data_IF_808209817584
#
_entry.id   IF_808209817584
#
_cell.length_a   1.000
_cell.length_b   1.000
_cell.length_c   1.000
_cell.angle_alpha   90.00
_cell.angle_beta   90.00
_cell.angle_gamma   90.00
#
_symmetry.space_group_name_H-M   'P 1'
#
loop_
_entity.id
_entity.type
_entity.pdbx_description
1 polymer ?
#
# COMPACT_ATOMS: atom_id res chain seq x y z
N UNK A 1 10.24 18.07 -23.60
CA UNK A 1 9.00 17.76 -22.25
C UNK A 1 9.59 17.51 -21.24
N UNK A 2 9.84 18.04 -19.75
CA UNK A 2 10.09 17.83 -18.41
C UNK A 2 9.04 18.25 -17.58
N UNK A 3 8.36 16.96 -17.08
CA UNK A 3 7.50 17.60 -16.09
C UNK A 3 6.63 16.23 -15.88
N UNK A 4 7.20 15.07 -15.41
CA UNK A 4 6.67 14.30 -14.44
C UNK A 4 7.46 14.28 -13.18
N UNK A 5 7.36 15.35 -12.47
CA UNK A 5 8.22 15.17 -11.53
C UNK A 5 7.10 14.75 -10.19
N UNK A 6 7.66 13.65 -9.81
CA UNK A 6 7.25 13.17 -8.47
C UNK A 6 5.96 13.64 -7.90
N UNK A 7 4.60 13.23 -8.26
CA UNK A 7 3.59 14.16 -7.10
C UNK A 7 3.69 13.21 -5.87
N UNK A 8 4.27 13.56 -5.16
CA UNK A 8 3.97 13.03 -3.69
C UNK A 8 2.23 13.06 -3.63
N UNK A 9 1.52 12.17 -4.08
CA UNK A 9 0.12 12.16 -4.00
C UNK A 9 -0.35 12.56 -2.56
N UNK A 10 -1.06 13.20 -2.64
CA UNK A 10 -1.76 14.13 -1.50
C UNK A 10 -2.18 12.81 -0.71
N UNK A 11 -2.95 11.92 -1.17
CA UNK A 11 -3.71 10.68 -0.55
C UNK A 11 -2.38 10.23 0.08
N UNK A 12 -1.35 10.11 0.28
CA UNK A 12 -0.29 9.70 1.45
C UNK A 12 -0.46 10.28 2.72
N UNK A 13 -0.52 11.63 2.87
CA UNK A 13 -0.94 12.51 4.03
C UNK A 13 -2.51 12.22 4.50
N UNK A 14 -3.36 12.18 4.08
CA UNK A 14 -4.91 12.01 4.34
C UNK A 14 -5.48 10.22 4.36
N UNK A 15 -4.64 9.61 4.53
CA UNK A 15 -4.74 7.94 4.47
C UNK A 15 -5.18 7.43 5.69
N UNK A 16 -5.05 8.05 6.97
CA UNK A 16 -5.01 7.79 7.86
C UNK A 16 -4.02 6.83 9.00
N UNK A 17 -2.75 6.32 7.88
CA UNK A 17 -1.79 5.65 8.52
C UNK A 17 -0.24 6.40 8.98
N UNK A 18 0.43 6.35 9.59
CA UNK A 18 1.47 6.20 10.20
C UNK A 18 2.41 6.17 9.18
N UNK A 19 3.99 6.89 9.73
CA UNK A 19 4.93 6.94 8.67
C UNK A 19 5.83 5.07 7.62
N UNK A 20 5.09 4.42 9.19
CA UNK A 20 5.87 3.12 8.32
C UNK A 20 4.63 2.10 7.24
N UNK A 21 3.74 2.79 7.97
CA UNK A 21 2.64 1.64 7.34
C UNK A 21 2.11 2.79 5.63
N UNK A 22 2.17 4.37 5.42
CA UNK A 22 2.27 4.95 4.48
C UNK A 22 3.54 4.19 2.85
N UNK A 23 4.68 3.98 4.21
CA UNK A 23 5.87 3.27 2.94
C UNK A 23 5.67 1.80 2.56
N UNK A 24 4.88 0.64 3.58
CA UNK A 24 3.91 -0.25 2.79
C UNK A 24 3.35 0.23 2.03
N UNK A 25 2.24 1.13 2.29
CA UNK A 25 0.81 0.95 1.78
C UNK A 25 1.52 1.25 0.14
N UNK A 26 2.48 1.94 -0.01
CA UNK A 26 2.75 2.82 -1.38
C UNK A 26 3.58 1.72 -1.85
N UNK A 27 4.20 0.99 -1.15
CA UNK A 27 4.95 -0.49 -1.78
C UNK A 27 3.97 -1.43 -2.72
N UNK A 28 2.91 -1.65 -2.13
CA UNK A 28 1.72 -2.99 -2.15
C UNK A 28 1.32 -1.67 -3.38
N UNK A 29 0.89 -0.12 -3.76
CA UNK A 29 0.55 -0.10 -4.23
C UNK A 29 0.81 0.32 -5.85
N UNK A 30 2.37 0.89 -5.41
CA UNK A 30 2.86 0.71 -6.59
C UNK A 30 3.02 -0.63 -7.53
N UNK A 31 3.21 -1.84 -6.82
CA UNK A 31 3.86 -3.30 -7.15
C UNK A 31 1.91 -3.78 -8.08
N UNK A 32 1.03 -3.41 -7.28
CA UNK A 32 -0.58 -4.10 -7.34
C UNK A 32 -1.03 -2.96 -8.95
N UNK A 33 -0.69 -1.60 -9.13
CA UNK A 33 -1.10 -0.42 -10.24
C UNK A 33 0.01 -0.68 -10.95
N UNK A 34 0.90 -1.51 -11.40
CA UNK A 34 2.15 -1.74 -12.20
C UNK A 34 1.62 -3.16 -12.93
N UNK A 35 0.84 -3.71 -12.18
CA UNK A 35 0.69 -5.75 -12.66
C UNK A 35 1.96 -6.36 -12.08
N UNK A 36 2.52 -5.60 -11.30
CA UNK A 36 4.46 -6.53 -10.74
C UNK A 36 3.52 -6.97 -9.65
N UNK A 37 4.45 -8.70 -9.99
CA UNK A 37 3.92 -9.69 -8.82
C UNK A 37 4.51 -9.25 -7.69
N UNK A 38 3.86 -8.77 -6.50
CA UNK A 38 4.78 -8.88 -5.31
C UNK A 38 4.79 -9.97 -4.97
N UNK A 39 6.58 -10.28 -4.19
CA UNK A 39 6.36 -11.27 -3.97
C UNK A 39 6.76 -11.27 -2.12
N UNK A 40 6.13 -11.78 -1.52
CA UNK A 40 5.54 -11.93 -0.28
C UNK A 40 6.80 -12.03 0.68
N UNK A 41 7.80 -11.25 1.12
CA UNK A 41 8.81 -11.66 2.44
C UNK A 41 8.64 -10.19 2.80
N UNK A 42 7.78 -10.37 3.87
CA UNK A 42 7.97 -9.17 5.01
C UNK A 42 9.10 -8.76 5.55
N UNK A 43 10.18 -9.68 5.64
CA UNK A 43 11.73 -8.98 5.55
C UNK A 43 12.34 -8.14 4.47
N UNK A 44 11.59 -8.46 3.26
CA UNK A 44 12.37 -7.53 2.00
C UNK A 44 11.59 -6.22 2.12
N UNK A 45 10.33 -6.34 2.38
CA UNK A 45 9.93 -5.51 3.21
C UNK A 45 10.41 -4.32 4.35
N UNK A 46 10.44 -4.53 5.17
CA UNK A 46 11.19 -4.20 6.36
C UNK A 46 12.42 -3.86 5.91
N UNK A 47 13.47 -4.72 5.43
CA UNK A 47 14.68 -4.11 5.19
C UNK A 47 14.70 -2.94 4.13
N UNK A 48 13.52 -2.56 3.14
CA UNK A 48 13.90 -2.10 2.46
C UNK A 48 13.23 -0.57 2.81
N UNK A 49 12.40 -0.45 4.03
CA UNK A 49 11.99 0.46 4.86
C UNK A 49 12.64 0.98 6.27
N UNK A 50 14.10 0.18 6.54
CA UNK A 50 14.04 0.15 7.67
C UNK A 50 13.44 -0.10 8.96
N UNK A 51 12.96 -0.97 8.83
CA UNK A 51 12.18 -1.48 10.00
C UNK A 51 12.06 -3.19 10.37
N UNK A 52 11.38 -3.48 11.47
CA UNK A 52 11.35 -4.80 11.64
C UNK A 52 10.24 -5.75 10.97
N UNK A 53 10.07 -7.06 10.33
CA UNK A 53 9.52 -7.72 9.74
C UNK A 53 8.05 -7.40 10.96
N UNK A 54 7.85 -7.90 12.24
CA UNK A 54 7.02 -7.60 13.20
C UNK A 54 6.18 -6.22 12.88
N UNK A 55 7.12 -5.60 12.27
CA UNK A 55 6.44 -3.55 12.27
C UNK A 55 5.44 -4.11 11.09
N UNK A 56 6.43 -4.83 10.07
CA UNK A 56 5.67 -4.67 8.84
C UNK A 56 4.54 -5.95 8.84
N UNK A 57 4.08 -6.64 9.66
CA UNK A 57 3.05 -8.28 9.82
C UNK A 57 2.06 -6.88 10.59
N UNK A 58 2.32 -6.13 11.27
CA UNK A 58 1.60 -5.20 12.12
C UNK A 58 0.26 -4.23 11.41
N UNK A 59 1.49 -3.61 10.46
CA UNK A 59 0.85 -2.55 9.52
C UNK A 59 0.04 -3.30 8.32
N UNK A 60 0.65 -4.36 8.08
CA UNK A 60 -0.23 -5.08 7.00
C UNK A 60 -1.64 -5.62 7.23
N UNK A 61 -1.64 -6.19 8.90
CA UNK A 61 -2.75 -6.49 9.40
C UNK A 61 -3.67 -5.59 9.84
N UNK A 62 -3.54 -4.16 9.76
CA UNK A 62 -3.92 -2.95 10.48
C UNK A 62 -4.30 -2.75 8.98
N UNK A 63 -4.10 -2.92 7.92
CA UNK A 63 -4.78 -2.32 6.60
C UNK A 63 -5.11 -2.90 5.83
N UNK A 64 -5.34 -4.56 6.08
CA UNK A 64 -6.45 -5.48 6.38
C UNK A 64 -7.58 -5.19 7.00
N UNK A 65 -7.38 -4.85 7.59
CA UNK A 65 -8.53 -4.81 8.28
C UNK A 65 -9.43 -3.12 8.57
N UNK A 66 -8.97 -2.30 7.99
CA UNK A 66 -9.08 -1.21 7.77
C UNK A 66 -9.91 -1.29 6.19
N UNK A 67 -9.84 -2.28 5.38
CA UNK A 67 -9.63 -2.55 3.74
C UNK A 67 -9.13 -2.01 2.75
N UNK A 68 -7.58 -0.77 3.37
CA UNK A 68 -7.09 -0.22 2.66
C UNK A 68 -5.98 -0.78 1.69
N UNK A 69 -5.63 -2.05 2.07
CA UNK A 69 -5.54 -3.43 1.03
C UNK A 69 -6.46 -4.67 0.99
N UNK A 70 -6.45 -5.64 -0.13
CA UNK A 70 -6.74 -7.10 0.03
C UNK A 70 -5.75 -8.04 -0.07
N UNK A 71 -6.36 -9.29 -0.48
CA UNK A 71 -5.56 -10.53 -0.74
C UNK A 71 -6.24 -10.82 -1.59
N UNK A 72 -5.67 -11.46 -3.10
CA UNK A 72 -5.73 -12.20 -3.94
C UNK A 72 -5.06 -13.56 -4.18
N UNK A 73 -5.01 -14.20 -5.08
CA UNK A 73 -4.58 -15.24 -5.77
C UNK A 73 -3.56 -14.78 -7.01
N UNK A 74 -2.22 -14.93 -6.93
CA UNK A 74 -1.55 -15.00 -8.37
C UNK A 74 -2.17 -15.88 -9.51
N UNK A 75 -2.55 -16.07 -10.54
CA UNK A 75 -2.95 -16.81 -11.49
C UNK A 75 -2.17 -17.65 -12.50
N UNK A 76 -0.52 -16.64 -11.93
CA UNK A 76 0.66 -17.42 -12.57
C UNK A 76 1.22 -18.39 -11.60
N UNK A 77 1.04 -18.35 -10.57
CA UNK A 77 1.95 -19.47 -9.22
C UNK A 77 1.16 -19.59 -8.55
N UNK A 78 -0.04 -19.74 -8.46
CA UNK A 78 -0.83 -19.68 -6.81
C UNK A 78 -0.74 -18.99 -5.58
N UNK A 79 0.33 -18.40 -5.60
CA UNK A 79 0.66 -17.42 -4.10
C UNK A 79 -0.57 -16.77 -4.31
N UNK A 80 -0.50 -16.39 -2.50
CA UNK A 80 -1.26 -15.00 -2.51
C UNK A 80 -0.13 -13.84 -2.23
N UNK A 81 -1.08 -12.65 -2.89
CA UNK A 81 -0.84 -12.10 -2.93
C UNK A 81 -1.49 -10.13 -2.40
N UNK A 82 -0.67 -9.12 -2.33
CA UNK A 82 -1.71 -8.11 -1.71
C UNK A 82 -1.71 -7.11 -2.19
N UNK A 83 -2.91 -6.38 -2.74
CA UNK A 83 -3.47 -5.18 -3.57
C UNK A 83 -3.99 -4.65 -2.90
N UNK A 84 -3.70 -3.18 -3.46
CA UNK A 84 -4.13 -1.72 -3.11
C UNK A 84 -5.83 -2.26 -3.31
N UNK A 85 -6.86 -1.48 -2.14
CA UNK A 85 -8.03 -1.25 -2.57
C UNK A 85 -8.14 0.22 -3.51
N UNK A 86 -8.76 -0.20 -4.25
CA UNK A 86 -9.45 1.11 -5.08
C UNK A 86 -10.67 2.05 -4.54
N UNK A 87 -11.36 1.41 -3.42
CA UNK A 87 -12.31 2.16 -3.02
C UNK A 87 -11.70 2.91 -1.73
N UNK A 88 -11.04 2.72 -1.41
CA UNK A 88 -10.10 2.94 0.04
C UNK A 88 -9.90 4.32 -0.17
N UNK A 89 -8.87 4.91 -1.37
CA UNK A 89 -8.11 5.99 -1.89
C UNK A 89 -9.86 7.56 -2.16
N UNK A 90 -10.49 6.54 -2.73
CA UNK A 90 -11.92 6.99 -3.23
C UNK A 90 -12.94 7.55 -2.27
N UNK A 91 -12.82 6.70 -1.03
CA UNK A 91 -13.61 7.03 0.09
C UNK A 91 -12.62 8.47 1.28
N UNK A 92 -11.68 8.32 0.77
CA UNK A 92 -10.47 9.26 1.68
C UNK A 92 -10.66 10.27 1.01
N UNK A 93 -10.75 10.40 -0.55
CA UNK A 93 -11.28 11.82 -1.19
C UNK A 93 -12.42 12.35 -0.57
N UNK A 94 -13.69 11.59 -0.95
CA UNK A 94 -14.50 12.13 -0.14
C UNK A 94 -14.68 12.53 1.43
N UNK A 95 -14.52 12.28 2.21
CA UNK A 95 -14.21 12.75 3.74
C UNK A 95 -13.63 14.41 3.65
N UNK A 96 -12.82 14.53 2.86
CA UNK A 96 -12.14 15.41 2.60
C UNK A 96 -12.80 16.89 1.83
N UNK A 97 -13.32 16.73 1.35
CA UNK A 97 -14.85 17.79 0.63
C UNK A 97 -15.86 18.74 1.36
N UNK A 98 -15.69 18.11 2.58
CA UNK A 98 -16.23 19.14 3.69
C UNK A 98 -16.32 19.56 4.38
N UNK A 99 -15.67 21.19 4.04
CA UNK A 99 -15.20 22.51 4.52
C UNK A 99 -16.16 23.57 4.66
#
# INVERSE_FOLDING_TARGET
>A
MIKEALDVWMWMFNIGLSGNEVLIYAYIYDCSSRGRVFKHSYQEIADSIGSSEQTVRRAIDKMLKLGAIKTCINPKDGQRVFVHSSDYIKDVKKTDYTL
#
